data_IF_278923693681
#
_entry.id   IF_278923693681
#
_cell.length_a   1.000
_cell.length_b   1.000
_cell.length_c   1.000
_cell.angle_alpha   90.00
_cell.angle_beta   90.00
_cell.angle_gamma   90.00
#
_symmetry.space_group_name_H-M   'P 1'
#
loop_
_entity.id
_entity.type
_entity.pdbx_description
1 polymer ?
#
# COMPACT_ATOMS: atom_id res chain seq x y z
N UNK A 1 -9.89 -0.93 13.11
CA UNK A 1 -9.93 -1.47 14.18
C UNK A 1 -9.26 -2.69 13.00
N UNK A 2 -8.16 -3.62 12.39
CA UNK A 2 -8.03 -4.46 11.34
C UNK A 2 -8.58 -5.74 11.46
N UNK A 3 -9.47 -5.83 10.76
CA UNK A 3 -10.68 -7.18 11.01
C UNK A 3 -9.77 -8.35 10.94
N UNK A 4 -10.31 -9.17 12.02
CA UNK A 4 -9.50 -10.55 12.63
C UNK A 4 -9.02 -11.26 11.49
N UNK A 5 -9.50 -11.17 10.31
CA UNK A 5 -9.28 -11.70 9.09
C UNK A 5 -7.75 -11.54 8.81
N UNK A 6 -7.10 -10.16 8.88
CA UNK A 6 -5.98 -10.02 8.67
C UNK A 6 -4.99 -10.41 9.35
N UNK A 7 -5.23 -11.00 10.62
CA UNK A 7 -4.78 -11.20 11.92
C UNK A 7 -4.56 -12.95 11.86
N UNK A 8 -5.24 -13.88 10.97
CA UNK A 8 -5.08 -14.97 10.88
C UNK A 8 -4.45 -15.18 9.57
N UNK A 9 -4.86 -14.31 8.70
CA UNK A 9 -3.56 -14.41 7.27
C UNK A 9 -1.99 -14.25 8.00
N UNK A 10 -1.58 -13.00 8.89
CA UNK A 10 -0.12 -12.93 8.92
C UNK A 10 0.11 -14.02 10.04
N UNK A 11 -1.02 -14.69 10.79
CA UNK A 11 -0.38 -15.60 11.21
C UNK A 11 0.04 -17.03 10.71
N UNK A 12 -1.40 -17.43 9.76
CA UNK A 12 -0.56 -18.21 8.62
C UNK A 12 0.44 -18.37 7.84
N UNK A 13 1.06 -17.30 7.68
CA UNK A 13 2.59 -16.47 6.70
C UNK A 13 3.38 -16.83 7.91
N UNK A 14 3.46 -16.84 9.22
CA UNK A 14 4.31 -17.09 9.85
C UNK A 14 4.84 -18.46 10.40
N UNK A 15 3.89 -19.50 10.42
CA UNK A 15 3.78 -20.70 10.53
C UNK A 15 3.88 -21.31 9.61
N UNK A 16 3.41 -20.91 8.28
CA UNK A 16 3.35 -21.78 7.43
C UNK A 16 3.85 -20.83 5.33
N UNK A 17 5.06 -20.25 5.61
CA UNK A 17 5.78 -19.31 4.94
C UNK A 17 4.72 -19.39 3.44
N UNK A 18 4.55 -18.68 2.83
CA UNK A 18 4.38 -18.52 1.33
C UNK A 18 5.34 -18.93 0.25
N UNK A 19 5.16 -19.03 -0.74
CA UNK A 19 6.35 -19.84 -1.45
C UNK A 19 7.55 -19.05 -2.06
N UNK A 20 8.46 -19.50 -1.91
CA UNK A 20 9.71 -18.92 -1.98
C UNK A 20 9.70 -17.77 -3.41
N UNK A 21 8.90 -17.60 -4.22
CA UNK A 21 8.76 -16.67 -5.02
C UNK A 21 7.92 -15.61 -4.73
N UNK A 22 6.87 -16.00 -4.42
CA UNK A 22 5.56 -15.21 -3.47
C UNK A 22 6.27 -14.12 -2.68
N UNK A 23 7.72 -14.21 -1.66
CA UNK A 23 8.25 -13.88 -0.61
C UNK A 23 9.31 -13.02 -1.45
N UNK A 24 10.16 -13.29 -2.71
CA UNK A 24 10.55 -12.51 -2.92
C UNK A 24 9.77 -11.27 -4.06
N UNK A 25 8.59 -12.03 -4.67
CA UNK A 25 7.47 -10.63 -5.29
C UNK A 25 7.43 -9.62 -4.08
N UNK A 26 6.71 -10.29 -3.06
CA UNK A 26 6.46 -9.12 -1.65
C UNK A 26 7.86 -8.51 -1.54
N UNK A 27 8.52 -8.99 -1.53
CA UNK A 27 9.87 -7.99 -0.97
C UNK A 27 10.46 -6.75 -2.08
N UNK A 28 10.03 -7.08 -3.43
CA UNK A 28 10.27 -6.57 -4.40
C UNK A 28 9.73 -5.29 -4.48
N UNK A 29 8.12 -5.57 -4.48
CA UNK A 29 7.18 -4.62 -4.31
C UNK A 29 7.39 -3.59 -3.37
N UNK A 30 7.62 -3.89 -1.84
CA UNK A 30 8.05 -3.13 -0.91
C UNK A 30 9.28 -2.30 -1.26
N UNK A 31 10.17 -3.01 -1.93
CA UNK A 31 11.64 -1.50 -2.07
C UNK A 31 11.16 -1.11 -3.02
N UNK A 32 10.55 -1.41 -4.13
CA UNK A 32 10.44 -0.31 -5.30
C UNK A 32 9.58 0.87 -4.71
N UNK A 33 8.35 -0.03 -3.94
CA UNK A 33 7.39 1.35 -3.16
C UNK A 33 8.11 2.23 -2.28
N UNK A 34 9.03 2.01 -1.50
CA UNK A 34 9.74 2.67 -0.71
C UNK A 34 10.52 3.01 -1.06
N UNK A 35 11.31 2.64 -2.91
CA UNK A 35 12.28 3.70 -3.07
C UNK A 35 11.51 4.69 -3.91
N UNK A 36 10.45 4.70 -4.41
CA UNK A 36 9.05 5.72 -4.90
C UNK A 36 9.41 6.80 -3.92
N UNK A 37 8.82 6.15 -2.96
CA UNK A 37 8.42 6.91 -1.58
C UNK A 37 9.49 7.90 -1.43
N UNK A 38 10.41 7.07 -1.09
CA UNK A 38 11.36 8.22 -0.99
C UNK A 38 12.25 9.22 -1.82
N UNK A 39 12.08 8.96 -3.26
CA UNK A 39 12.42 9.55 -4.41
C UNK A 39 11.08 10.80 -3.65
N UNK A 40 9.88 10.58 -3.82
CA UNK A 40 9.25 11.60 -3.58
C UNK A 40 9.26 12.39 -2.90
N UNK A 41 9.48 11.77 -1.39
CA UNK A 41 9.98 12.86 0.08
C UNK A 41 11.17 14.04 0.01
N UNK A 42 12.18 13.27 -1.29
CA UNK A 42 13.62 14.55 -1.08
C UNK A 42 13.47 15.07 -2.35
N UNK A 43 12.76 14.84 -4.12
CA UNK A 43 12.52 15.18 -5.09
C UNK A 43 11.51 16.41 -4.81
N UNK A 44 10.16 15.90 -4.32
CA UNK A 44 9.19 15.89 -4.43
C UNK A 44 8.35 15.82 -5.75
N UNK A 45 6.65 15.79 -5.47
CA UNK A 45 5.82 15.80 -6.53
C UNK A 45 5.67 16.74 -7.76
N UNK A 46 6.06 16.92 -8.98
CA UNK A 46 5.62 17.80 -9.82
C UNK A 46 4.33 17.91 -9.85
N UNK A 47 4.04 19.25 -10.65
CA UNK A 47 2.48 19.55 -10.36
C UNK A 47 1.30 18.96 -11.14
N UNK A 48 1.91 18.02 -11.83
CA UNK A 48 0.64 17.11 -12.79
C UNK A 48 0.51 16.04 -12.12
N UNK A 49 1.17 16.02 -10.94
CA UNK A 49 0.94 14.54 -10.01
C UNK A 49 0.07 14.97 -8.69
N UNK A 50 0.19 16.25 -8.59
CA UNK A 50 -0.99 16.87 -7.52
C UNK A 50 -2.49 16.42 -7.10
N UNK A 51 -2.66 15.48 -6.55
CA UNK A 51 -4.09 15.58 -6.68
C UNK A 51 -4.74 16.45 -6.39
N UNK A 52 -6.12 16.60 -6.91
CA UNK A 52 -7.21 17.94 -6.23
C UNK A 52 -7.88 16.92 -4.80
N UNK A 53 -8.04 18.15 -3.86
CA UNK A 53 -8.98 17.86 -2.98
C UNK A 53 -10.28 17.13 -3.30
N UNK A 54 -10.24 15.91 -3.13
CA UNK A 54 -11.83 15.31 -3.45
C UNK A 54 -12.68 15.69 -2.16
N UNK A 55 -13.91 16.63 -2.66
CA UNK A 55 -14.59 16.57 -2.00
C UNK A 55 -15.44 15.75 -1.41
N UNK A 56 -15.06 15.34 0.35
CA UNK A 56 -15.54 14.16 0.99
C UNK A 56 -17.23 14.86 1.02
N UNK A 57 -18.02 14.18 0.38
CA UNK A 57 -19.71 14.38 0.60
C UNK A 57 -20.25 15.04 -0.28
N UNK A 58 -20.56 14.62 -1.61
CA UNK A 58 -21.27 15.10 -2.18
C UNK A 58 -22.72 14.63 -1.84
N UNK A 59 -24.03 15.02 -1.27
CA UNK A 59 -25.14 14.55 -1.18
C UNK A 59 -25.85 14.03 -2.65
N UNK A 60 -25.83 12.66 -2.26
CA UNK A 60 -27.01 11.74 -3.50
C UNK A 60 -28.14 12.60 -2.95
N UNK A 61 -28.55 13.48 -3.76
CA UNK A 61 -29.55 14.42 -4.48
C UNK A 61 -30.51 12.91 -5.02
N UNK A 62 -31.41 12.56 -4.26
CA UNK A 62 -32.46 11.29 -4.88
C UNK A 62 -33.23 12.39 -5.49
#
# INVERSE_FOLDING_TARGET
MLPMQWFLRMYRWARHPPSKAMRWTVGIVIVAALAIAGLEALFGTPAWMELAPRPRGLPVVR
#
